data_IF_378251460193
#
_entry.id   IF_378251460193
#
_cell.length_a   1.000
_cell.length_b   1.000
_cell.length_c   1.000
_cell.angle_alpha   90.00
_cell.angle_beta   90.00
_cell.angle_gamma   90.00
#
_symmetry.space_group_name_H-M   'P 1'
#
loop_
_entity.id
_entity.type
_entity.pdbx_description
1 polymer ?
#
# COMPACT_ATOMS: atom_id res chain seq x y z
N UNK A 1 -0.95 -5.50 -9.18
CA UNK A 1 -1.49 -5.58 -7.65
C UNK A 1 -0.82 -5.39 -6.68
N UNK A 2 0.28 -6.09 -6.55
CA UNK A 2 1.29 -6.07 -4.45
C UNK A 2 1.35 -4.75 -4.27
N UNK A 3 1.69 -3.74 -4.72
CA UNK A 3 1.67 -2.74 -4.48
C UNK A 3 0.63 -1.76 -3.40
N UNK A 4 -1.05 -2.35 -4.43
CA UNK A 4 -2.19 -1.81 -3.36
C UNK A 4 -2.35 -2.37 -2.52
N UNK A 5 -2.01 -3.85 -2.34
CA UNK A 5 -2.03 -4.76 -1.03
C UNK A 5 -1.64 -4.40 -0.53
N UNK A 6 -0.45 -4.46 -0.59
CA UNK A 6 0.52 -4.03 0.29
C UNK A 6 0.86 -3.02 0.82
N UNK A 7 0.45 -1.48 0.82
CA UNK A 7 -0.36 -0.34 1.58
C UNK A 7 -1.31 -0.31 2.01
N UNK A 8 -2.60 -1.57 1.48
CA UNK A 8 -3.79 -1.49 2.63
C UNK A 8 -3.54 -2.59 4.01
N UNK A 9 -2.39 -3.57 3.80
CA UNK A 9 -2.05 -4.52 4.85
C UNK A 9 -1.06 -3.77 5.90
N UNK A 10 -0.50 -2.48 5.17
CA UNK A 10 0.66 -1.86 6.36
C UNK A 10 -0.17 -0.90 7.05
N UNK A 11 -1.25 -0.60 6.19
CA UNK A 11 -2.24 0.50 7.15
C UNK A 11 -3.42 -0.48 8.24
N UNK A 12 -3.79 -1.52 7.54
CA UNK A 12 -4.31 -2.63 8.86
C UNK A 12 -3.53 -2.81 10.12
N UNK A 13 -2.19 -3.22 10.18
CA UNK A 13 -1.07 -3.56 11.13
C UNK A 13 -0.59 -2.10 11.72
N UNK A 14 -1.31 -1.29 11.30
CA UNK A 14 -1.01 0.60 11.50
C UNK A 14 1.03 0.55 11.60
N UNK A 15 0.96 -0.14 10.84
CA UNK A 15 2.83 0.05 10.75
C UNK A 15 2.91 1.25 10.10
N UNK A 16 4.32 2.46 10.49
CA UNK A 16 4.48 3.85 10.06
C UNK A 16 5.97 3.81 9.01
N UNK A 17 6.11 4.39 9.02
CA UNK A 17 7.16 5.11 7.88
C UNK A 17 7.06 4.38 6.35
N UNK A 18 5.89 3.86 5.88
CA UNK A 18 5.54 3.68 4.38
C UNK A 18 5.93 4.57 3.41
N UNK A 19 6.29 4.23 2.62
CA UNK A 19 7.17 5.54 1.52
C UNK A 19 7.29 4.84 0.21
N UNK A 20 7.20 5.58 -1.04
CA UNK A 20 7.63 4.95 -2.08
C UNK A 20 8.92 4.00 -1.98
N UNK A 21 10.09 4.58 -1.90
CA UNK A 21 11.21 4.02 -1.61
C UNK A 21 11.07 2.34 -0.89
N UNK A 22 10.50 2.41 -0.01
CA UNK A 22 10.13 0.74 0.38
C UNK A 22 9.65 0.08 -0.89
N UNK A 23 8.86 0.34 -2.15
CA UNK A 23 8.43 -0.12 -3.17
C UNK A 23 9.27 -0.32 -4.38
N UNK A 24 10.48 0.41 -4.21
CA UNK A 24 11.05 1.32 -5.27
C UNK A 24 10.40 2.19 -6.34
N UNK A 25 9.43 2.70 -5.84
CA UNK A 25 8.44 4.11 -6.74
C UNK A 25 9.24 5.12 -5.96
N UNK A 26 9.03 6.26 -7.05
CA UNK A 26 9.04 7.80 -6.79
C UNK A 26 7.84 7.72 -5.76
N UNK A 27 8.00 9.19 -4.97
CA UNK A 27 6.90 9.53 -4.28
C UNK A 27 5.73 9.89 -4.66
N UNK A 28 6.08 10.77 -6.17
CA UNK A 28 4.71 11.06 -6.76
C UNK A 28 3.86 9.94 -7.41
N UNK A 29 4.61 8.68 -7.58
CA UNK A 29 3.97 7.26 -8.00
C UNK A 29 3.13 6.88 -6.63
N UNK A 30 3.72 6.40 -5.85
CA UNK A 30 3.15 6.09 -4.00
C UNK A 30 2.29 6.76 -4.36
N UNK A 31 2.25 8.39 -3.92
CA UNK A 31 1.00 9.62 -3.96
C UNK A 31 0.04 9.33 -4.70
N UNK A 32 0.37 8.87 -6.39
CA UNK A 32 -1.04 8.22 -6.99
C UNK A 32 -1.70 7.30 -6.79
N UNK A 33 -0.47 5.83 -6.42
CA UNK A 33 -1.63 4.73 -5.87
C UNK A 33 -2.50 4.95 -4.57
N UNK A 34 -1.79 5.63 -3.71
CA UNK A 34 -2.41 6.45 -2.33
C UNK A 34 -3.93 6.50 -2.87
N UNK A 35 -3.47 8.07 -3.99
CA UNK A 35 -4.83 8.70 -4.15
C UNK A 35 -5.54 7.98 -4.75
N UNK A 36 -5.28 7.16 -5.65
CA UNK A 36 -6.34 6.14 -6.21
C UNK A 36 -7.13 5.07 -5.34
N UNK A 37 -6.05 4.81 -4.67
CA UNK A 37 -6.73 3.62 -3.47
C UNK A 37 -7.88 4.26 -2.43
N UNK A 38 -7.69 5.76 -2.10
CA UNK A 38 -8.62 6.61 -1.57
C UNK A 38 -10.21 6.44 -2.25
N UNK A 39 -9.77 6.75 -3.68
CA UNK A 39 -11.15 7.78 -4.37
C UNK A 39 -11.61 6.11 -5.06
N UNK A 40 -11.34 5.10 -4.91
CA UNK A 40 -12.07 3.48 -4.98
C UNK A 40 -12.47 2.96 -4.39
N UNK A 41 -12.19 3.95 -2.47
CA UNK A 41 -13.11 3.48 -1.31
C UNK A 41 -11.96 2.24 -0.54
N UNK A 42 -11.40 1.85 -1.09
CA UNK A 42 -10.28 1.23 0.03
C UNK A 42 -9.44 1.53 1.38
N UNK A 43 -9.35 3.31 1.61
CA UNK A 43 -8.93 3.86 2.32
C UNK A 43 -9.61 5.36 2.64
N UNK A 44 -9.25 5.89 3.87
CA UNK A 44 -9.93 7.14 3.97
C UNK A 44 -8.96 7.79 4.61
N UNK A 45 -8.92 8.87 5.04
CA UNK A 45 -8.18 9.72 6.22
C UNK A 45 -7.11 9.31 5.98
N UNK A 46 -6.23 9.88 4.71
CA UNK A 46 -5.00 10.10 4.47
C UNK A 46 -4.62 11.54 4.57
N UNK A 47 -3.56 12.09 5.58
CA UNK A 47 -2.93 13.38 6.37
C UNK A 47 -2.63 13.85 4.81
N UNK A 48 -3.18 15.44 4.55
CA UNK A 48 -1.80 15.82 3.06
C UNK A 48 -1.66 17.36 4.08
N UNK A 49 -0.56 17.67 4.37
CA UNK A 49 -0.04 19.06 4.75
C UNK A 49 0.60 19.52 3.57
N UNK A 50 0.55 20.44 2.36
CA UNK A 50 1.41 21.06 1.61
C UNK A 50 1.77 19.25 0.65
N UNK A 51 3.19 19.99 0.16
CA UNK A 51 3.75 18.86 -0.46
C UNK A 51 4.05 17.17 0.21
N UNK A 52 3.45 17.53 1.82
CA UNK A 52 3.80 15.86 2.55
C UNK A 52 2.43 15.50 2.42
N UNK A 53 2.21 14.03 2.44
CA UNK A 53 1.16 13.14 3.11
C UNK A 53 1.75 12.24 4.30
N UNK A 54 0.30 11.41 5.06
CA UNK A 54 1.32 10.66 5.68
C UNK A 54 -0.26 9.68 5.61
N UNK A 55 -0.15 8.81 5.97
CA UNK A 55 -0.57 7.12 5.94
C UNK A 55 -1.31 6.86 7.52
N UNK A 56 -0.23 7.82 8.15
CA UNK A 56 -0.47 7.35 9.79
C UNK A 56 -2.11 7.49 10.12
N UNK A 57 -2.82 8.60 9.95
CA UNK A 57 -4.17 8.77 10.45
C UNK A 57 -5.24 7.86 9.33
N UNK A 58 -4.45 7.01 8.61
CA UNK A 58 -5.44 6.28 7.30
C UNK A 58 -6.18 5.07 7.88
N UNK A 59 -7.27 4.93 7.73
CA UNK A 59 -8.25 3.70 7.82
C UNK A 59 -8.42 2.92 6.55
N UNK A 60 -8.53 2.02 6.62
CA UNK A 60 -9.69 0.85 5.90
C UNK A 60 -10.97 1.28 5.91
N UNK A 61 -11.64 0.80 4.60
CA UNK A 61 -12.96 1.10 4.48
C UNK A 61 -13.39 -0.36 4.42
N UNK A 62 -14.48 -0.89 4.61
CA UNK A 62 -15.18 -2.10 4.34
C UNK A 62 -14.54 -3.01 3.33
N UNK A 63 -14.62 -2.13 2.14
CA UNK A 63 -13.88 -2.84 0.51
C UNK A 63 -12.53 -3.07 0.80
N UNK A 64 -11.54 -2.54 1.38
CA UNK A 64 -10.48 -2.43 1.91
C UNK A 64 -9.85 -3.71 2.57
N UNK A 65 -11.24 -3.93 3.57
CA UNK A 65 -10.56 -5.41 4.39
C UNK A 65 -10.76 -6.75 3.65
N UNK A 66 -12.49 -6.33 3.01
CA UNK A 66 -12.44 -7.22 1.55
C UNK A 66 -11.51 -7.52 0.88
N UNK A 67 -11.28 -6.53 0.18
CA UNK A 67 -9.95 -6.63 -0.71
C UNK A 67 -8.78 -8.03 -0.19
N UNK A 68 -8.32 -7.47 1.13
CA UNK A 68 -7.43 -7.90 1.46
C UNK A 68 -7.64 -9.34 2.09
N UNK A 69 -9.05 -9.70 1.86
CA UNK A 69 -9.51 -11.10 2.54
C UNK A 69 -9.48 -11.97 1.44
N UNK A 70 -9.99 -11.12 0.24
CA UNK A 70 -9.98 -11.99 -1.65
C UNK A 70 -8.30 -12.45 -2.04
N UNK A 71 -7.47 -11.77 -1.19
CA UNK A 71 -6.08 -11.62 -2.02
C UNK A 71 -5.35 -12.71 -0.65
N UNK A 72 -6.23 -12.82 0.55
CA UNK A 72 -4.73 -13.80 1.44
C UNK A 72 -3.98 -14.52 0.94
N UNK A 73 -4.02 -15.01 -0.38
CA UNK A 73 -2.78 -15.71 -0.45
C UNK A 73 -1.50 -14.93 -0.82
N UNK A 74 -2.00 -13.29 -1.16
CA UNK A 74 -0.56 -12.44 -1.07
C UNK A 74 -0.22 -12.28 0.47
N UNK A 75 -1.44 -12.60 0.95
CA UNK A 75 -0.69 -12.47 3.02
C UNK A 75 0.44 -13.55 3.26
N UNK A 76 0.11 -14.66 2.37
CA UNK A 76 0.68 -16.07 2.60
C UNK A 76 2.45 -16.25 2.06
N UNK A 77 2.12 -15.07 0.64
CA UNK A 77 3.63 -14.96 0.13
C UNK A 77 3.89 -13.46 0.86
N UNK A 78 3.66 -12.61 1.76
CA UNK A 78 3.87 -11.76 2.18
C UNK A 78 5.81 -11.49 2.49
N UNK A 79 6.51 -10.22 2.46
CA UNK A 79 7.82 -10.99 3.04
C UNK A 79 8.02 -9.97 4.50
N UNK A 80 8.93 -10.82 4.94
CA UNK A 80 9.50 -10.07 6.53
C UNK A 80 9.97 -9.01 6.22
N UNK A 81 11.05 -9.12 5.20
CA UNK A 81 11.90 -7.44 5.26
C UNK A 81 11.67 -6.56 3.44
N UNK A 82 12.23 -5.87 4.36
CA UNK A 82 12.20 -4.09 2.92
C UNK A 82 12.87 -4.89 2.15
N UNK A 83 14.10 -5.46 2.20
CA UNK A 83 14.67 -5.76 0.86
C UNK A 83 14.00 -6.87 -0.07
N UNK A 84 13.03 -7.92 0.48
CA UNK A 84 12.15 -8.71 -0.07
C UNK A 84 11.07 -8.22 -0.85
N UNK A 85 10.67 -7.57 -0.30
CA UNK A 85 9.05 -6.05 0.08
C UNK A 85 9.07 -5.79 -1.78
N UNK A 86 10.44 -4.91 -1.72
CA UNK A 86 11.30 -4.65 -3.00
C UNK A 86 11.28 -5.48 -3.87
N UNK A 87 11.92 -6.33 -3.98
CA UNK A 87 11.67 -7.42 -4.77
C UNK A 87 10.50 -8.06 -5.33
N UNK A 88 9.53 -8.63 -4.45
CA UNK A 88 8.33 -8.83 -4.51
C UNK A 88 7.07 -8.18 -5.06
N UNK A 89 7.45 -7.15 -5.00
CA UNK A 89 6.65 -6.10 -5.82
C UNK A 89 6.80 -5.52 -7.15
N UNK A 90 8.25 -5.83 -6.96
CA UNK A 90 9.08 -5.69 -8.51
C UNK A 90 8.25 -6.94 -9.84
N UNK A 91 8.39 -8.17 -8.84
CA UNK A 91 8.36 -9.18 -9.88
C UNK A 91 6.54 -9.35 -10.05
N UNK A 92 5.73 -8.51 -9.56
CA UNK A 92 4.23 -8.56 -10.18
C UNK A 92 4.14 -7.29 -10.91
N UNK A 93 5.12 -6.13 -11.09
CA UNK A 93 5.16 -4.93 -12.33
C UNK A 93 6.27 -5.79 -13.39
N UNK A 94 6.91 -6.86 -13.61
CA UNK A 94 7.61 -6.95 -14.95
C UNK A 94 6.81 -8.06 -15.19
N UNK A 95 5.53 -8.60 -15.19
CA UNK A 95 4.18 -9.27 -15.57
C UNK A 95 3.03 -8.41 -16.26
N UNK A 96 3.03 -7.46 -15.97
CA UNK A 96 2.93 -6.29 -16.93
C UNK A 96 3.28 -5.77 -18.18
#
# INVERSE_FOLDING_TARGET
MRVGFSILKEIQVKRTGISGELYGLKDIEFERMVKLLEKQGYLERVLRVGDRFSLKPARLLEKGEMFLEEHARLADEYPDSIGELKEWVRADRAKE
#
